data_IF_743752816889
#
_entry.id   IF_743752816889
#
_cell.length_a   1.000
_cell.length_b   1.000
_cell.length_c   1.000
_cell.angle_alpha   90.00
_cell.angle_beta   90.00
_cell.angle_gamma   90.00
#
_symmetry.space_group_name_H-M   'P 1'
#
loop_
_entity.id
_entity.type
_entity.pdbx_description
1 polymer ?
#
# COMPACT_ATOMS: atom_id res chain seq x y z
N UNK A 1 27.96 7.67 21.03
CA UNK A 1 27.31 8.31 20.10
C UNK A 1 26.67 7.58 18.48
N UNK A 2 28.00 7.15 18.26
CA UNK A 2 27.66 6.62 16.63
C UNK A 2 26.46 5.20 16.77
N UNK A 3 26.90 4.56 17.63
CA UNK A 3 25.79 3.42 17.86
C UNK A 3 24.53 4.15 17.86
N UNK A 4 24.09 4.84 18.31
CA UNK A 4 22.91 5.31 18.49
C UNK A 4 22.17 5.64 17.38
N UNK A 5 23.06 6.04 16.23
CA UNK A 5 22.86 6.94 15.20
C UNK A 5 22.66 6.12 14.38
N UNK A 6 23.78 4.45 14.14
CA UNK A 6 23.18 3.40 13.77
C UNK A 6 21.94 2.66 13.61
N UNK A 7 21.57 2.70 14.60
CA UNK A 7 20.49 2.28 15.44
C UNK A 7 18.96 2.73 14.51
N UNK A 8 19.17 4.33 14.28
CA UNK A 8 18.56 4.84 13.99
C UNK A 8 18.40 4.79 12.35
N UNK A 9 19.25 4.47 12.14
CA UNK A 9 19.25 4.14 10.37
C UNK A 9 18.92 3.04 10.26
N UNK A 10 19.35 2.09 10.86
CA UNK A 10 18.58 0.43 10.96
C UNK A 10 17.01 0.53 10.88
N UNK A 11 16.36 0.61 12.05
CA UNK A 11 14.86 0.59 12.02
C UNK A 11 14.17 1.31 10.20
N UNK A 12 14.22 1.99 9.43
CA UNK A 12 13.63 2.35 8.18
C UNK A 12 14.34 1.09 7.51
N UNK A 13 14.99 0.75 7.00
CA UNK A 13 16.02 -0.70 6.74
C UNK A 13 15.04 -1.93 7.19
N UNK A 14 14.84 -2.26 8.67
CA UNK A 14 14.10 -3.27 8.90
C UNK A 14 12.91 -3.23 8.69
N UNK A 15 12.05 -1.82 8.29
CA UNK A 15 10.25 -1.49 8.52
C UNK A 15 10.39 -1.80 6.98
N UNK A 16 11.49 -1.50 6.16
CA UNK A 16 11.10 -1.83 4.44
C UNK A 16 11.10 -3.50 4.52
N UNK A 17 12.14 -4.33 4.92
CA UNK A 17 12.25 -5.39 4.84
C UNK A 17 10.93 -6.05 5.34
N UNK A 18 10.23 -5.58 6.37
CA UNK A 18 9.06 -6.17 7.14
C UNK A 18 8.05 -6.04 6.22
N UNK A 19 7.60 -4.88 5.42
CA UNK A 19 6.77 -4.23 4.91
C UNK A 19 7.08 -4.97 3.43
N UNK A 20 8.30 -5.37 2.93
CA UNK A 20 8.07 -6.15 1.43
C UNK A 20 7.49 -7.73 2.24
N UNK A 21 8.01 -8.55 3.11
CA UNK A 21 7.78 -10.04 3.62
C UNK A 21 6.07 -9.60 3.53
N UNK A 22 5.61 -8.35 4.27
CA UNK A 22 4.10 -8.83 4.65
C UNK A 22 3.70 -9.06 3.80
N UNK A 23 3.86 -8.18 2.08
CA UNK A 23 3.42 -8.05 0.53
C UNK A 23 3.51 -9.13 -0.25
N UNK A 24 4.39 -9.90 0.54
CA UNK A 24 4.98 -10.99 0.00
C UNK A 24 3.90 -12.34 0.34
N UNK A 25 3.88 -12.47 1.50
CA UNK A 25 2.41 -13.33 2.11
C UNK A 25 1.45 -13.22 1.68
N UNK A 26 0.88 -11.64 1.63
CA UNK A 26 -0.52 -11.14 0.90
C UNK A 26 -0.48 -11.63 -0.56
N UNK A 27 0.30 -11.48 -1.31
CA UNK A 27 0.25 -11.80 -2.42
C UNK A 27 0.36 -13.66 -3.12
N UNK A 28 0.79 -14.01 -1.99
CA UNK A 28 0.51 -15.75 -1.86
C UNK A 28 -1.40 -15.71 -1.31
N UNK A 29 -1.29 -15.51 -0.01
CA UNK A 29 -2.65 -15.65 0.33
C UNK A 29 -3.96 -15.28 -0.60
N UNK A 30 -3.75 -13.88 -1.55
CA UNK A 30 -4.86 -13.46 -2.64
C UNK A 30 -4.79 -14.52 -3.85
N UNK A 31 -3.75 -14.74 -4.01
CA UNK A 31 -3.68 -15.64 -5.23
C UNK A 31 -4.18 -17.15 -5.22
N UNK A 32 -4.06 -17.74 -3.70
CA UNK A 32 -4.53 -19.24 -3.43
C UNK A 32 -6.42 -18.44 -2.81
N UNK A 33 -6.72 -17.37 -2.97
CA UNK A 33 -7.93 -16.97 -2.30
C UNK A 33 -9.02 -16.64 -3.68
N UNK A 34 -7.97 -16.32 -4.44
CA UNK A 34 -8.83 -15.71 -6.25
C UNK A 34 -8.45 -17.26 -6.35
N UNK A 35 -7.94 -18.13 -6.45
CA UNK A 35 -7.83 -19.42 -7.29
C UNK A 35 -8.88 -20.62 -6.78
N UNK A 36 -9.78 -20.23 -5.28
CA UNK A 36 -10.72 -20.94 -4.87
C UNK A 36 -11.76 -20.15 -5.58
N UNK A 37 -11.81 -19.34 -6.44
CA UNK A 37 -13.07 -18.86 -6.96
C UNK A 37 -13.70 -17.14 -5.88
N UNK A 38 -13.24 -16.91 -5.34
CA UNK A 38 -13.44 -15.32 -4.50
C UNK A 38 -13.53 -14.06 -5.63
N UNK A 39 -14.02 -14.01 -5.52
CA UNK A 39 -14.17 -12.47 -6.41
C UNK A 39 -13.17 -11.60 -6.12
N UNK A 40 -12.18 -10.78 -6.12
CA UNK A 40 -11.30 -9.91 -5.98
C UNK A 40 -12.00 -8.38 -5.26
N UNK A 41 -13.26 -8.02 -5.57
CA UNK A 41 -14.14 -6.73 -4.56
C UNK A 41 -13.99 -7.56 -3.07
N UNK A 42 -14.44 -8.81 -3.39
CA UNK A 42 -14.96 -9.12 -1.82
C UNK A 42 -13.39 -9.41 -1.16
N UNK A 43 -12.21 -9.99 -1.60
CA UNK A 43 -11.11 -9.86 -0.77
C UNK A 43 -10.58 -8.50 -0.45
N UNK A 44 -10.37 -7.75 -1.54
CA UNK A 44 -10.19 -6.20 -1.51
C UNK A 44 -11.24 -5.58 -0.25
N UNK A 45 -12.25 -6.02 0.04
CA UNK A 45 -13.38 -5.16 1.24
C UNK A 45 -12.80 -5.97 2.36
N UNK A 46 -12.77 -7.34 2.20
CA UNK A 46 -12.18 -8.00 4.14
C UNK A 46 -11.03 -7.50 3.98
N UNK A 47 -10.36 -7.26 3.38
CA UNK A 47 -8.34 -6.82 3.83
C UNK A 47 -8.79 -5.67 4.54
N UNK A 48 -9.55 -4.28 3.99
CA UNK A 48 -9.24 -3.36 4.54
C UNK A 48 -10.30 -2.89 5.70
N UNK A 49 -11.76 -4.17 5.70
CA UNK A 49 -11.98 -4.28 6.96
C UNK A 49 -11.46 -4.68 7.99
N UNK A 50 -10.49 -5.99 8.08
CA UNK A 50 -9.56 -6.55 8.59
C UNK A 50 -8.84 -5.43 9.37
N UNK A 51 -8.03 -4.82 8.33
CA UNK A 51 -7.12 -3.80 8.87
C UNK A 51 -7.48 -2.42 9.68
N UNK A 52 -9.03 -2.02 9.34
CA UNK A 52 -9.35 -1.26 9.75
C UNK A 52 -10.13 -1.66 11.51
N UNK A 53 -10.30 -2.69 11.69
CA UNK A 53 -10.64 -3.11 12.52
C UNK A 53 -9.19 -3.32 13.82
N UNK A 54 -8.23 -3.91 12.72
CA UNK A 54 -7.22 -4.44 13.93
C UNK A 54 -6.11 -3.13 14.03
N UNK A 55 -6.28 -1.77 13.33
CA UNK A 55 -5.65 -0.36 13.73
C UNK A 55 -6.77 0.51 14.60
N UNK A 56 -7.69 -0.01 14.77
CA UNK A 56 -8.87 0.67 16.01
C UNK A 56 -8.45 0.84 17.02
N UNK A 57 -8.00 -0.08 17.88
CA UNK A 57 -6.99 -0.56 19.19
C UNK A 57 -5.81 0.54 19.31
N UNK A 58 -5.11 0.25 18.35
CA UNK A 58 -3.51 0.88 18.09
C UNK A 58 -3.81 3.00 18.03
N UNK A 59 -4.89 3.08 17.22
CA UNK A 59 -5.22 4.29 17.33
C UNK A 59 -5.91 4.69 18.32
N UNK A 60 -6.34 4.31 19.39
CA UNK A 60 -7.02 4.83 20.25
C UNK A 60 -5.93 4.48 21.68
N UNK A 61 -5.00 3.66 21.26
CA UNK A 61 -4.06 3.60 22.65
C UNK A 61 -2.74 4.60 22.24
N UNK A 62 -2.05 4.61 20.70
CA UNK A 62 -1.24 5.31 20.16
C UNK A 62 -1.33 7.44 20.36
N UNK A 63 -2.83 7.10 19.68
CA UNK A 63 -3.19 8.72 18.88
C UNK A 63 -3.78 9.77 20.02
N UNK A 64 -4.41 8.95 21.26
CA UNK A 64 -4.87 9.46 22.17
C UNK A 64 -4.81 10.50 23.28
N UNK A 65 -3.52 11.47 23.10
CA UNK A 65 -2.86 12.64 23.30
C UNK A 65 -2.33 13.54 22.38
N UNK A 66 -2.15 12.84 20.97
CA UNK A 66 -1.84 13.57 19.44
C UNK A 66 -3.15 14.30 18.65
N UNK A 67 -4.05 13.68 18.60
CA UNK A 67 -5.53 14.06 17.71
C UNK A 67 -5.46 15.56 17.46
N UNK A 68 -5.26 16.13 16.68
CA UNK A 68 -5.99 17.50 16.30
C UNK A 68 -7.48 17.09 16.10
N UNK A 69 -8.13 18.47 16.75
CA UNK A 69 -9.70 18.11 16.45
C UNK A 69 -10.02 18.35 15.20
N UNK A 70 -10.95 16.70 14.73
CA UNK A 70 -11.35 16.69 13.21
C UNK A 70 -12.19 17.52 13.08
N UNK A 71 -12.08 18.53 11.87
CA UNK A 71 -13.17 18.99 11.24
C UNK A 71 -13.39 18.06 9.95
N UNK A 72 -14.80 18.47 10.03
CA UNK A 72 -15.10 18.23 8.43
C UNK A 72 -13.98 18.52 6.85
N UNK A 73 -13.43 19.63 6.83
CA UNK A 73 -12.38 19.70 6.14
C UNK A 73 -10.95 18.52 5.95
N UNK A 74 -10.90 18.62 7.44
CA UNK A 74 -9.60 17.79 7.31
C UNK A 74 -10.29 16.41 7.08
N UNK A 75 -11.33 15.64 7.26
CA UNK A 75 -11.71 14.36 7.11
C UNK A 75 -11.79 14.59 5.86
N UNK A 76 -12.04 15.08 4.66
CA UNK A 76 -12.24 15.48 3.73
C UNK A 76 -10.47 15.28 2.54
N UNK A 77 -9.71 15.91 3.21
CA UNK A 77 -8.62 16.04 2.35
C UNK A 77 -8.00 15.13 3.26
N UNK A 78 -8.36 13.79 4.27
CA UNK A 78 -8.08 12.57 3.96
C UNK A 78 -8.64 11.39 3.12
N UNK A 79 -10.01 11.58 2.95
CA UNK A 79 -10.96 10.18 2.93
C UNK A 79 -10.83 10.12 1.08
N UNK A 80 -10.59 11.94 0.66
CA UNK A 80 -10.45 11.95 -0.86
C UNK A 80 -9.37 11.42 -1.74
N UNK A 81 -8.41 11.33 -0.88
CA UNK A 81 -6.92 11.09 -1.72
C UNK A 81 -7.09 9.28 -0.80
N UNK A 82 -7.39 9.11 0.09
CA UNK A 82 -7.44 7.76 0.74
C UNK A 82 -8.47 6.54 -0.51
N UNK A 83 -9.31 7.28 -0.48
CA UNK A 83 -10.55 6.26 -1.64
C UNK A 83 -10.29 6.43 -3.01
N UNK A 84 -9.12 7.49 -3.31
CA UNK A 84 -9.10 7.47 -4.86
C UNK A 84 -7.47 6.88 -5.15
N UNK A 85 -6.65 7.38 -4.95
CA UNK A 85 -5.14 6.63 -5.13
C UNK A 85 -4.82 5.21 -4.92
N UNK A 86 -5.41 4.83 -3.71
CA UNK A 86 -4.68 3.53 -3.05
C UNK A 86 -6.02 2.32 -3.38
N UNK A 87 -7.05 2.84 -3.32
CA UNK A 87 -8.20 2.00 -3.87
C UNK A 87 -8.45 1.24 -5.53
N UNK A 88 -8.31 2.65 -5.88
CA UNK A 88 -8.25 2.07 -7.61
C UNK A 88 -6.68 1.57 -7.85
N UNK A 89 -5.62 2.15 -7.47
CA UNK A 89 -4.41 1.02 -7.76
C UNK A 89 -4.89 -0.63 -7.24
N UNK A 90 -5.38 -0.80 -6.43
CA UNK A 90 -5.26 -1.91 -5.36
C UNK A 90 -6.50 -2.81 -6.72
N UNK A 91 -7.55 -1.99 -6.92
CA UNK A 91 -8.32 -2.55 -7.42
C UNK A 91 -8.18 -3.38 -8.89
N UNK A 92 -7.37 -2.22 -9.48
CA UNK A 92 -6.88 -2.27 -10.72
C UNK A 92 -5.65 -3.15 -10.98
N UNK A 93 -4.42 -3.48 -10.18
CA UNK A 93 -3.57 -4.41 -9.87
C UNK A 93 -4.17 -5.46 -9.15
N UNK A 94 -5.18 -5.93 -8.66
CA UNK A 94 -6.05 -7.48 -8.73
C UNK A 94 -6.93 -8.03 -10.04
N UNK A 95 -7.40 -7.00 -10.77
CA UNK A 95 -7.96 -7.12 -11.66
C UNK A 95 -6.54 -8.08 -12.96
N UNK A 96 -5.66 -7.03 -13.12
CA UNK A 96 -4.65 -7.73 -13.79
C UNK A 96 -4.28 -8.83 -13.00
N UNK A 97 -3.64 -9.43 -12.00
CA UNK A 97 -3.16 -9.99 -11.38
C UNK A 97 -4.07 -11.53 -11.93
N UNK A 98 -5.77 -11.53 -12.29
CA UNK A 98 -6.51 -12.29 -12.95
C UNK A 98 -6.12 -12.79 -14.01
N UNK A 99 -5.41 -12.02 -15.03
CA UNK A 99 -4.95 -12.10 -16.29
C UNK A 99 -3.52 -12.62 -16.28
N UNK A 100 -2.79 -12.36 -15.52
CA UNK A 100 -0.58 -12.29 -15.22
C UNK A 100 -0.31 -13.62 -14.14
N UNK A 101 0.55 -14.21 -14.30
CA UNK A 101 0.95 -14.76 -12.63
C UNK A 101 1.47 -13.69 -11.93
N UNK A 102 0.86 -14.38 -10.51
CA UNK A 102 1.89 -13.71 -9.34
C UNK A 102 3.21 -13.08 -9.34
N UNK A 103 4.39 -13.90 -10.17
CA UNK A 103 5.52 -13.56 -10.76
C UNK A 103 5.83 -12.26 -11.34
N UNK A 104 4.74 -12.45 -12.40
CA UNK A 104 5.02 -11.26 -13.77
C UNK A 104 4.40 -10.19 -13.39
N UNK A 105 3.26 -9.94 -12.19
CA UNK A 105 2.71 -8.70 -11.47
C UNK A 105 4.33 -8.14 -10.67
N UNK A 106 4.95 -9.29 -9.96
CA UNK A 106 6.00 -8.85 -9.07
C UNK A 106 7.35 -7.72 -9.74
N UNK A 107 7.43 -9.11 -10.93
CA UNK A 107 8.61 -8.53 -12.18
C UNK A 107 8.29 -6.79 -12.33
N UNK A 108 7.27 -6.82 -13.25
CA UNK A 108 6.66 -4.90 -13.25
C UNK A 108 6.50 -4.15 -12.02
N UNK A 109 5.91 -4.72 -11.07
CA UNK A 109 6.30 -3.93 -9.28
C UNK A 109 7.98 -3.46 -9.63
N UNK A 110 9.33 -4.41 -9.97
CA UNK A 110 10.05 -4.16 -9.82
C UNK A 110 10.70 -2.96 -11.21
N UNK A 111 9.97 -3.05 -12.12
CA UNK A 111 10.21 -2.12 -12.84
C UNK A 111 9.52 -1.02 -12.83
N UNK A 112 8.89 -0.41 -11.81
CA UNK A 112 8.02 0.64 -11.41
C UNK A 112 8.72 1.91 -11.26
N UNK A 113 9.84 1.73 -10.67
CA UNK A 113 10.82 2.99 -10.43
C UNK A 113 11.23 3.40 -12.12
N UNK A 114 11.80 2.46 -12.75
CA UNK A 114 12.01 2.93 -14.24
C UNK A 114 11.35 3.39 -15.23
N UNK A 115 9.69 3.02 -15.03
CA UNK A 115 8.35 3.40 -15.79
C UNK A 115 8.35 4.59 -15.22
N UNK A 116 8.28 5.08 -14.18
CA UNK A 116 8.07 6.06 -13.62
C UNK A 116 9.08 7.24 -13.87
N UNK A 117 10.44 7.14 -14.33
CA UNK A 117 11.39 7.50 -14.78
C UNK A 117 11.24 8.32 -15.58
N UNK A 118 10.67 7.01 -17.03
CA UNK A 118 10.73 7.73 -18.33
C UNK A 118 9.16 8.48 -18.38
N UNK A 119 8.29 8.13 -17.80
CA UNK A 119 6.78 8.91 -17.63
C UNK A 119 7.36 10.31 -17.53
N UNK A 120 8.02 10.38 -16.36
CA UNK A 120 8.32 12.04 -15.82
C UNK A 120 9.41 12.39 -16.82
N UNK A 121 10.20 11.77 -17.77
CA UNK A 121 10.85 12.20 -18.86
C UNK A 121 9.99 12.63 -19.63
N UNK A 122 9.32 11.91 -20.02
CA UNK A 122 8.01 12.30 -21.39
C UNK A 122 7.12 13.33 -20.79
N UNK A 123 6.87 13.58 -19.56
CA UNK A 123 5.41 14.47 -19.47
C UNK A 123 6.58 15.81 -19.25
N UNK A 124 7.93 15.61 -18.88
CA UNK A 124 9.01 17.18 -18.51
C UNK A 124 8.70 17.31 -20.27
N UNK A 125 9.18 16.92 -21.03
CA UNK A 125 8.66 17.07 -22.77
C UNK A 125 7.27 17.40 -22.99
N UNK A 126 6.37 17.22 -22.52
CA UNK A 126 5.16 17.68 -23.24
C UNK A 126 4.86 18.91 -22.17
N UNK A 127 5.18 19.28 -21.16
CA UNK A 127 5.04 20.86 -20.11
C UNK A 127 6.38 21.75 -20.73
N UNK A 128 6.84 21.58 -21.58
CA UNK A 128 8.43 22.62 -22.08
C UNK A 128 7.51 23.16 -23.90
#
# INVERSE_FOLDING_TARGET
>A
MELSNSLKQMKPYLAVIFLRLSHAVLSIIAKYALNQGMSYYTFSVYRNAIAAVAFVPFAILLERNTRPRMTLAILYKIVLPGLSGPVIEQNLFYFGMKYITATFAISIYNMLPAITFVLAWMLRYLIY
#
